data_IF_013773596443
#
_entry.id   IF_013773596443
#
_cell.length_a   1.000
_cell.length_b   1.000
_cell.length_c   1.000
_cell.angle_alpha   90.00
_cell.angle_beta   90.00
_cell.angle_gamma   90.00
#
_symmetry.space_group_name_H-M   'P 1'
#
loop_
_entity.id
_entity.type
_entity.pdbx_description
1 polymer ?
#
# COMPACT_ATOMS: atom_id res chain seq x y z
N UNK A 1 4.03 37.07 13.66
CA UNK A 1 4.02 36.02 14.17
C UNK A 1 4.39 34.98 13.22
N UNK A 2 5.05 34.04 13.27
CA UNK A 2 5.89 33.41 12.49
C UNK A 2 5.64 32.08 12.43
N UNK A 3 4.89 31.43 10.88
CA UNK A 3 3.46 30.17 10.69
C UNK A 3 4.60 29.18 10.32
N UNK A 4 6.12 28.96 10.19
CA UNK A 4 6.87 28.21 9.91
C UNK A 4 6.97 26.97 10.85
N UNK A 5 7.19 27.10 12.17
CA UNK A 5 7.27 26.02 13.03
C UNK A 5 5.69 25.41 13.15
N UNK A 6 4.54 26.06 13.20
CA UNK A 6 3.01 25.04 13.29
C UNK A 6 3.16 24.31 11.44
N UNK A 7 3.58 24.96 10.35
CA UNK A 7 3.84 24.39 9.28
C UNK A 7 4.19 22.86 9.10
N UNK A 8 5.91 22.91 9.91
CA UNK A 8 6.75 21.82 10.29
C UNK A 8 5.84 20.89 10.88
N UNK A 9 5.75 21.30 11.99
CA UNK A 9 5.18 19.81 12.78
C UNK A 9 3.34 19.40 12.11
N UNK A 10 2.59 20.34 11.36
CA UNK A 10 1.58 19.82 10.41
C UNK A 10 1.77 18.93 9.63
N UNK A 11 3.23 18.98 9.13
CA UNK A 11 3.59 18.52 8.03
C UNK A 11 4.09 17.16 8.75
N UNK A 12 5.06 17.19 9.80
CA UNK A 12 5.43 15.77 10.01
C UNK A 12 4.62 14.82 10.85
N UNK A 13 3.05 15.35 11.42
CA UNK A 13 2.36 14.90 11.83
C UNK A 13 0.95 13.69 10.79
N UNK A 14 0.90 14.89 9.26
CA UNK A 14 0.56 14.22 8.15
C UNK A 14 1.39 13.09 7.50
N UNK A 15 3.03 12.98 7.45
CA UNK A 15 3.74 12.77 7.45
C UNK A 15 3.69 10.98 7.83
N UNK A 16 3.94 11.39 9.29
CA UNK A 16 3.37 9.84 10.30
C UNK A 16 2.25 9.46 9.99
N UNK A 17 1.13 10.24 9.87
CA UNK A 17 -0.23 9.46 9.99
C UNK A 17 -0.31 8.72 8.34
N UNK A 18 0.42 9.20 7.05
CA UNK A 18 0.57 8.84 6.08
C UNK A 18 1.49 7.55 6.02
N UNK A 19 2.15 7.18 6.61
CA UNK A 19 3.32 6.87 6.77
C UNK A 19 2.43 5.10 7.34
N UNK A 20 2.04 5.15 8.96
CA UNK A 20 1.32 4.43 9.67
C UNK A 20 -0.16 3.69 9.04
N UNK A 21 -0.76 4.73 8.30
CA UNK A 21 -1.99 4.23 7.34
C UNK A 21 -1.65 3.26 5.87
N UNK A 22 -0.03 3.41 5.42
CA UNK A 22 -0.09 2.79 4.47
C UNK A 22 0.82 1.24 5.42
N UNK A 23 1.87 1.10 6.09
CA UNK A 23 2.19 0.27 7.29
C UNK A 23 0.51 -0.79 7.47
N UNK A 24 -0.13 -0.02 8.12
CA UNK A 24 -1.48 -0.92 8.33
C UNK A 24 -2.05 -1.78 7.21
N UNK A 25 -1.91 -0.94 6.15
CA UNK A 25 -2.75 -1.30 5.08
C UNK A 25 -1.78 -2.87 4.71
N UNK A 26 -0.53 -2.51 4.28
CA UNK A 26 0.32 -3.19 3.94
C UNK A 26 0.38 -4.79 4.79
N UNK A 27 0.32 -4.66 5.86
CA UNK A 27 0.37 -5.63 7.12
C UNK A 27 -1.34 -6.45 7.61
N UNK A 28 -2.20 -5.30 6.87
CA UNK A 28 -3.91 -6.71 6.51
C UNK A 28 -3.53 -7.18 5.48
N UNK A 29 -2.72 -6.38 4.38
CA UNK A 29 -2.49 -7.76 3.08
C UNK A 29 -1.76 -8.76 3.49
N UNK A 30 -0.73 -8.40 4.05
CA UNK A 30 0.30 -9.84 4.28
C UNK A 30 -0.48 -10.85 5.17
N UNK A 31 -1.09 -10.08 6.35
CA UNK A 31 -2.43 -10.75 7.18
C UNK A 31 -3.36 -11.82 6.43
N UNK A 32 -4.03 -11.15 5.42
CA UNK A 32 -4.96 -11.40 4.52
C UNK A 32 -4.40 -12.95 3.60
N UNK A 33 -3.11 -12.65 3.24
CA UNK A 33 -2.74 -13.32 2.32
C UNK A 33 -2.08 -14.72 3.08
N UNK A 34 -1.39 -14.53 4.23
CA UNK A 34 -1.24 -15.94 5.18
C UNK A 34 -2.57 -16.65 5.53
N UNK A 35 -3.83 -15.68 6.42
CA UNK A 35 -5.24 -16.41 6.38
C UNK A 35 -5.83 -17.03 5.06
N UNK A 36 -5.73 -16.44 4.03
CA UNK A 36 -6.02 -17.29 2.70
C UNK A 36 -5.15 -18.44 2.62
N UNK A 37 -5.77 -19.61 3.20
CA UNK A 37 -5.33 -20.79 3.27
C UNK A 37 -5.12 -21.90 2.21
N UNK A 38 -5.28 -21.31 0.98
CA UNK A 38 -5.95 -22.20 -0.23
C UNK A 38 -4.69 -21.54 -1.19
N UNK A 39 -3.82 -22.60 -2.13
CA UNK A 39 -2.90 -21.97 -2.15
C UNK A 39 -3.27 -21.41 -3.86
N UNK A 40 -4.37 -22.25 -4.46
CA UNK A 40 -4.95 -21.49 -5.86
C UNK A 40 -5.41 -19.75 -5.58
N UNK A 41 -5.99 -19.78 -4.43
CA UNK A 41 -6.34 -18.42 -4.23
C UNK A 41 -5.33 -17.43 -3.89
N UNK A 42 -4.11 -17.90 -3.23
CA UNK A 42 -2.63 -16.97 -3.28
C UNK A 42 -2.13 -16.88 -4.50
N UNK A 43 -2.46 -17.91 -5.76
CA UNK A 43 -2.19 -17.24 -7.08
C UNK A 43 -2.95 -16.18 -7.27
N UNK A 44 -4.19 -16.26 -7.35
CA UNK A 44 -5.24 -14.85 -7.89
C UNK A 44 -4.85 -13.50 -7.06
N UNK A 45 -4.78 -13.51 -5.84
CA UNK A 45 -4.72 -12.50 -5.27
C UNK A 45 -3.24 -12.16 -5.46
N UNK A 46 -1.85 -12.51 -6.05
CA UNK A 46 -0.84 -12.17 -6.29
C UNK A 46 -0.65 -11.99 -7.64
N UNK A 47 -1.86 -12.48 -8.44
CA UNK A 47 -2.07 -11.97 -10.07
C UNK A 47 -2.47 -10.43 -9.86
N UNK A 48 -3.91 -10.20 -8.82
CA UNK A 48 -4.80 -9.01 -8.82
C UNK A 48 -3.58 -8.11 -8.08
N UNK A 49 -2.91 -8.13 -7.09
CA UNK A 49 -2.14 -7.32 -6.40
C UNK A 49 -0.99 -6.83 -7.40
N UNK A 50 -0.35 -7.97 -8.37
CA UNK A 50 0.52 -7.01 -9.46
C UNK A 50 -0.44 -6.48 -10.57
N UNK A 51 -1.47 -6.53 -10.94
CA UNK A 51 -2.45 -5.58 -11.64
C UNK A 51 -2.74 -4.30 -11.11
N UNK A 52 -2.72 -4.62 -9.89
CA UNK A 52 -2.49 -2.91 -9.30
C UNK A 52 -1.90 -2.51 -8.25
N UNK A 53 -0.94 -3.29 -8.42
CA UNK A 53 0.68 -2.70 -7.88
C UNK A 53 1.75 -2.07 -9.72
N UNK A 54 1.69 -2.88 -10.52
CA UNK A 54 2.04 -2.65 -11.41
C UNK A 54 1.48 -1.68 -12.42
N UNK A 55 1.64 -0.47 -12.15
CA UNK A 55 1.02 0.73 -12.66
C UNK A 55 0.95 1.09 -14.48
N UNK A 56 1.36 -0.25 -14.81
CA UNK A 56 1.30 -0.43 -16.15
C UNK A 56 0.85 -1.45 -16.62
N UNK A 57 0.00 -1.56 -17.96
CA UNK A 57 -0.80 -2.91 -18.24
C UNK A 57 0.53 -3.73 -19.08
N UNK A 58 0.30 -5.18 -19.05
CA UNK A 58 1.55 -5.67 -19.57
C UNK A 58 1.63 -5.38 -21.33
N UNK A 59 2.14 -4.93 -21.69
CA UNK A 59 2.19 -4.97 -23.18
C UNK A 59 2.09 -5.85 -23.85
N UNK A 60 0.87 -6.75 -24.34
CA UNK A 60 0.65 -7.74 -25.28
C UNK A 60 1.26 -6.98 -26.87
N UNK A 61 3.01 -7.83 -26.58
CA UNK A 61 2.96 -7.81 -28.10
C UNK A 61 2.64 -8.91 -29.21
N UNK A 62 1.43 -8.31 -29.67
CA UNK A 62 1.29 -8.63 -30.93
C UNK A 62 2.54 -9.03 -31.93
#
# INVERSE_FOLDING_TARGET
MSLLPPALNNAAVLAAATGLTGAVTLLAVVVASVAARSPQRRRDARATLRILVRRRPPRVKR
#
